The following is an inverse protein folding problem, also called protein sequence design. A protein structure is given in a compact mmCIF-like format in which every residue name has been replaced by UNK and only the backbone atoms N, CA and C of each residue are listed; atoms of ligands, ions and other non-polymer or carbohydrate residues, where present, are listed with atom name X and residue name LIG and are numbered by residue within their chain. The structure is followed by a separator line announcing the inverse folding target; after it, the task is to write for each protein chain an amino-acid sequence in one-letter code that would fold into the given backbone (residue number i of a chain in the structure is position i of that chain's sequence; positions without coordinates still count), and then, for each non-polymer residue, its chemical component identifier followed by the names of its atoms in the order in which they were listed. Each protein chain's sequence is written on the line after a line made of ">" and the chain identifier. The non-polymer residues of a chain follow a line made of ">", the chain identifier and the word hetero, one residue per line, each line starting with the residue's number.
data_IF_113587607318
#
_entry.id   IF_113587607318
#
_cell.length_a   1.000
_cell.length_b   1.000
_cell.length_c   1.000
_cell.angle_alpha   90.00
_cell.angle_beta   90.00
_cell.angle_gamma   90.00
#
_symmetry.space_group_name_H-M   'P 1'
#
loop_
_entity.id
_entity.type
_entity.pdbx_description
1 polymer ?
#
# COMPACT_ATOMS: atom_id res chain seq x y z
N UNK A 1 -9.96 -10.43 -0.25
CA UNK A 1 -8.88 -9.75 -1.15
C UNK A 1 -7.59 -9.90 -0.52
N UNK A 2 -7.42 -10.00 0.46
CA UNK A 2 -5.82 -10.17 1.17
C UNK A 2 -5.19 -11.58 0.98
N UNK A 3 -6.27 -12.62 1.41
CA UNK A 3 -6.18 -14.04 0.89
C UNK A 3 -5.64 -14.05 -0.54
N UNK A 4 -6.67 -13.59 -1.24
CA UNK A 4 -6.24 -13.70 -3.04
C UNK A 4 -4.87 -13.26 -3.42
N UNK A 5 -4.52 -12.06 -3.05
CA UNK A 5 -3.39 -11.62 -3.50
C UNK A 5 -2.04 -11.72 -2.78
N UNK A 6 -2.04 -12.04 -1.68
CA UNK A 6 -1.47 -13.16 -1.04
C UNK A 6 -0.60 -14.59 -1.84
N UNK A 7 -1.94 -14.94 -2.26
CA UNK A 7 -1.97 -16.28 -2.47
C UNK A 7 -1.23 -16.13 -4.31
N UNK A 8 -1.68 -15.32 -5.23
CA UNK A 8 -0.98 -14.89 -6.29
C UNK A 8 0.53 -14.85 -6.30
N UNK A 9 0.52 -13.86 -5.34
CA UNK A 9 1.65 -13.37 -4.79
C UNK A 9 3.07 -14.58 -4.60
N UNK A 10 2.62 -15.75 -3.90
CA UNK A 10 3.34 -17.03 -3.45
C UNK A 10 3.50 -17.58 -4.44
N UNK A 11 2.81 -17.62 -5.34
CA UNK A 11 2.63 -18.61 -6.88
C UNK A 11 3.48 -18.04 -7.52
N UNK A 12 3.58 -16.60 -7.69
CA UNK A 12 4.43 -15.95 -8.46
C UNK A 12 6.27 -16.03 -8.12
N UNK A 13 6.36 -16.09 -6.79
CA UNK A 13 7.37 -15.85 -6.34
C UNK A 13 8.29 -17.54 -6.64
N UNK A 14 6.92 -18.68 -6.54
CA UNK A 14 7.77 -19.91 -7.01
C UNK A 14 7.83 -20.27 -7.89
N UNK A 15 7.01 -19.42 -8.98
CA UNK A 15 7.56 -19.49 -10.41
C UNK A 15 9.04 -18.36 -10.86
N UNK A 16 9.52 -17.54 -10.09
CA UNK A 16 10.76 -16.82 -10.29
C UNK A 16 10.80 -16.59 -9.57
N UNK A 17 11.86 -17.77 -8.10
CA UNK A 17 12.27 -16.95 -7.37
C UNK A 17 13.29 -15.80 -6.88
N UNK A 18 13.95 -15.24 -8.68
CA UNK A 18 14.72 -13.88 -8.69
C UNK A 18 14.43 -12.97 -8.59
N UNK A 19 12.90 -12.93 -8.50
CA UNK A 19 12.22 -11.54 -8.68
C UNK A 19 12.04 -10.82 -7.45
N UNK A 20 12.24 -10.65 -6.23
CA UNK A 20 12.65 -10.35 -5.11
C UNK A 20 13.49 -11.18 -3.89
N UNK A 21 14.15 -10.48 -3.08
CA UNK A 21 14.60 -11.26 -1.98
C UNK A 21 14.00 -12.57 -1.24
N UNK A 22 14.06 -13.28 -0.94
CA UNK A 22 13.29 -14.50 -0.72
C UNK A 22 13.00 -14.33 0.92
N UNK A 23 13.79 -13.75 1.48
CA UNK A 23 13.79 -13.03 3.30
C UNK A 23 12.34 -12.06 3.04
N UNK A 24 12.76 -10.93 2.20
CA UNK A 24 12.30 -9.83 2.51
C UNK A 24 10.71 -9.89 1.52
N UNK A 25 10.51 -10.95 0.94
CA UNK A 25 9.06 -11.54 0.40
C UNK A 25 8.50 -12.39 1.07
N UNK A 26 9.01 -12.83 2.22
CA UNK A 26 8.64 -13.72 2.75
C UNK A 26 7.89 -13.21 3.81
N UNK A 27 8.56 -11.82 4.30
CA UNK A 27 8.36 -11.25 5.72
C UNK A 27 7.26 -10.39 5.06
N UNK A 28 7.14 -10.14 4.18
CA UNK A 28 6.07 -8.85 3.42
C UNK A 28 4.74 -9.17 3.24
N UNK A 29 4.58 -10.69 2.90
CA UNK A 29 3.73 -11.46 2.63
C UNK A 29 2.93 -12.34 4.16
N UNK A 30 4.05 -12.05 4.57
CA UNK A 30 3.64 -12.76 6.35
C UNK A 30 3.28 -11.16 7.00
N UNK A 31 3.61 -10.15 7.05
CA UNK A 31 3.24 -8.82 7.04
C UNK A 31 2.03 -8.60 6.71
N UNK A 32 1.58 -9.09 5.45
CA UNK A 32 0.48 -8.52 4.92
C UNK A 32 -0.78 -9.37 5.35
N UNK A 33 -0.32 -10.47 5.56
CA UNK A 33 -1.72 -11.44 6.44
C UNK A 33 -1.77 -10.80 7.48
N UNK A 34 -1.01 -10.92 8.37
CA UNK A 34 -1.18 -10.05 9.68
C UNK A 34 -1.79 -8.58 9.99
N UNK A 35 -1.49 -7.94 9.15
CA UNK A 35 -2.05 -6.27 9.09
C UNK A 35 -3.26 -6.58 8.86
N UNK A 36 -3.66 -7.42 8.11
CA UNK A 36 -4.84 -7.67 7.68
C UNK A 36 -5.99 -8.29 8.34
N UNK A 37 -5.63 -9.29 9.46
CA UNK A 37 -6.60 -9.85 10.71
C UNK A 37 -6.25 -8.64 12.05
N UNK A 38 -5.16 -7.62 12.39
CA UNK A 38 -5.18 -7.04 13.47
C UNK A 38 -5.50 -5.43 13.17
N UNK A 39 -6.21 -5.07 12.19
CA UNK A 39 -6.56 -3.70 12.13
C UNK A 39 -7.27 -3.49 13.22
N UNK A 40 -6.72 -2.01 14.21
CA UNK A 40 -7.03 -1.59 15.26
C UNK A 40 -8.68 -1.20 15.31
N UNK A 41 -9.64 -1.02 14.13
CA UNK A 41 -10.98 -0.69 14.06
C UNK A 41 -10.99 -1.42 12.28
N UNK A 42 -12.49 -1.66 11.94
CA UNK A 42 -12.62 -1.91 10.61
C UNK A 42 -13.48 -0.31 10.23
N UNK A 43 -13.06 -0.02 9.55
CA UNK A 43 -14.15 0.66 8.61
C UNK A 43 -14.51 0.51 7.15
N UNK A 44 -15.29 1.40 6.22
CA UNK A 44 -15.51 1.23 4.57
C UNK A 44 -14.06 2.10 4.38
N UNK A 45 -13.16 1.29 3.61
CA UNK A 45 -12.34 2.06 2.85
C UNK A 45 -13.00 2.28 1.34
N UNK A 46 -11.85 3.41 0.71
CA UNK A 46 -11.83 3.42 -0.49
C UNK A 46 -11.44 2.95 -1.56
N UNK A 47 -10.24 2.32 -1.19
CA UNK A 47 -9.16 1.29 -1.89
C UNK A 47 -8.58 1.84 -2.95
N UNK A 48 -8.65 3.06 -3.84
CA UNK A 48 -8.27 3.57 -4.96
C UNK A 48 -8.51 4.75 -4.52
N UNK A 49 -8.11 5.20 -3.80
CA UNK A 49 -7.62 6.93 -2.99
C UNK A 49 -6.68 7.49 -3.71
N UNK A 50 -6.59 8.10 -5.14
CA UNK A 50 -5.66 9.04 -5.53
C UNK A 50 -6.03 10.01 -5.93
N UNK A 51 -5.06 11.01 -6.55
CA UNK A 51 -5.69 12.36 -6.51
C UNK A 51 -6.64 12.59 -8.16
N UNK A 52 -6.95 11.82 -9.11
CA UNK A 52 -7.29 11.72 -10.20
C UNK A 52 -9.09 10.89 -9.88
N UNK A 53 -9.18 10.35 -8.46
CA UNK A 53 -10.58 9.98 -7.75
C UNK A 53 -11.09 11.40 -7.67
N UNK A 54 -10.64 12.16 -6.92
CA UNK A 54 -11.05 13.68 -6.16
C UNK A 54 -11.01 14.91 -7.24
N UNK A 55 -12.47 15.12 -7.37
CA UNK A 55 -13.03 16.16 -8.04
C UNK A 55 -13.42 16.99 -7.44
N UNK A 56 -13.42 18.56 -7.69
CA UNK A 56 -13.80 19.93 -7.35
C UNK A 56 -15.80 19.42 -7.38
N UNK A 57 -16.42 20.03 -6.85
CA UNK A 57 -17.69 20.36 -6.56
C UNK A 57 -18.46 21.37 -6.40
N UNK A 58 -19.81 21.56 -6.82
CA UNK A 58 -20.48 22.95 -6.60
C UNK A 58 -20.78 22.44 -5.38
N UNK A 59 -21.21 21.45 -4.41
CA UNK A 59 -22.35 21.23 -3.41
C UNK A 59 -21.04 21.63 -2.49
N UNK A 60 -19.79 20.39 -2.62
CA UNK A 60 -18.78 20.46 -1.87
C UNK A 60 -17.56 20.65 -2.06
N UNK A 61 -16.62 21.19 -2.00
CA UNK A 61 -16.01 21.67 -1.95
C UNK A 61 -14.99 20.29 -3.27
N UNK A 62 -15.05 18.81 -2.27
CA UNK A 62 -14.37 17.67 -2.71
C UNK A 62 -15.40 17.18 -3.13
N UNK A 63 -15.33 16.06 -3.96
CA UNK A 63 -16.02 14.75 -4.51
C UNK A 63 -15.28 13.51 -4.39
N UNK A 64 -15.37 12.43 -3.76
CA UNK A 64 -14.50 11.15 -4.11
C UNK A 64 -15.46 10.47 -5.05
N UNK A 65 -15.02 10.19 -6.13
CA UNK A 65 -15.39 9.25 -7.05
C UNK A 65 -14.73 7.90 -7.31
N UNK A 66 -15.28 6.98 -8.13
CA UNK A 66 -15.17 4.92 -8.54
C UNK A 66 -14.07 4.51 -7.28
N UNK A 67 -15.20 4.55 -5.92
CA UNK A 67 -15.08 3.67 -5.01
C UNK A 67 -14.31 2.33 -5.52
N UNK A 68 -13.72 1.73 -5.04
CA UNK A 68 -13.76 0.01 -4.94
C UNK A 68 -13.77 -0.53 -3.26
N UNK A 69 -14.83 -0.23 -3.11
CA UNK A 69 -14.79 -0.53 -1.34
C UNK A 69 -15.15 -1.70 -0.67
N UNK A 70 -13.68 -1.63 0.33
CA UNK A 70 -13.64 -3.02 1.32
C UNK A 70 -13.77 -2.72 2.98
N UNK A 71 -14.19 -3.41 3.62
CA UNK A 71 -13.98 -3.18 5.17
C UNK A 71 -13.09 -3.59 5.29
N UNK A 72 -12.37 -2.89 6.36
CA UNK A 72 -10.24 -2.76 7.11
C UNK A 72 -9.91 -1.99 7.63
N UNK A 73 -8.55 -2.16 7.81
CA UNK A 73 -7.81 -1.09 8.29
C UNK A 73 -7.58 -0.40 7.98
N UNK A 74 -8.29 1.39 8.47
CA UNK A 74 -7.96 2.70 7.65
C UNK A 74 -6.72 3.18 7.34
N UNK A 75 -5.10 2.21 7.96
CA UNK A 75 -4.02 2.78 7.19
C UNK A 75 -4.06 2.11 6.53
N UNK A 76 -4.65 1.11 5.53
CA UNK A 76 -4.02 0.89 3.93
C UNK A 76 -4.89 1.76 2.90
N UNK A 77 -5.82 2.68 3.01
CA UNK A 77 -6.58 3.58 2.41
C UNK A 77 -5.79 4.37 1.92
N UNK A 78 -4.82 5.09 2.69
CA UNK A 78 -3.48 6.21 2.23
C UNK A 78 -2.53 5.41 0.96
N UNK A 79 -2.42 4.36 0.80
CA UNK A 79 -1.55 3.90 0.49
C UNK A 79 -1.37 3.81 -1.06
N UNK A 80 -2.73 3.81 -2.23
CA UNK A 80 -2.71 3.83 -3.28
C UNK A 80 -1.97 5.58 -3.53
N UNK A 81 -2.68 6.59 -2.84
CA UNK A 81 -2.12 7.74 -3.08
C UNK A 81 -0.31 7.85 -2.84
N UNK A 82 0.10 7.08 -1.96
CA UNK A 82 1.46 7.31 -1.69
C UNK A 82 2.33 6.54 -2.97
N UNK A 83 1.58 5.53 -3.77
CA UNK A 83 1.86 4.69 -4.46
C UNK A 83 2.15 5.88 -5.70
N UNK A 84 0.85 6.54 -6.15
CA UNK A 84 0.86 7.08 -7.09
C UNK A 84 1.20 8.46 -6.95
N UNK A 85 2.42 9.22 -6.27
CA UNK A 85 2.89 9.97 -5.55
C UNK A 85 4.33 9.19 -5.86
N UNK A 86 4.59 7.90 -6.67
CA UNK A 86 6.17 7.30 -6.79
C UNK A 86 7.48 8.09 -6.44
N UNK A 87 7.48 9.36 -7.71
CA UNK A 87 8.47 9.76 -7.38
C UNK A 87 9.23 10.96 -6.45
N UNK A 88 7.91 11.28 -5.69
CA UNK A 88 7.92 12.10 -3.94
C UNK A 88 8.22 11.21 -3.39
N UNK A 89 7.83 10.24 -3.36
CA UNK A 89 8.10 8.65 -2.07
C UNK A 89 9.65 8.25 -2.64
N UNK A 90 10.04 8.07 -3.84
CA UNK A 90 11.73 7.74 -3.57
C UNK A 90 12.76 9.21 -2.87
N UNK A 91 11.97 10.32 -3.23
CA UNK A 91 12.67 11.48 -2.93
C UNK A 91 12.79 11.72 -1.69
N UNK A 92 11.55 11.35 -0.69
CA UNK A 92 11.23 11.57 0.66
C UNK A 92 10.96 10.61 1.43
N UNK A 93 10.57 9.76 0.50
CA UNK A 93 10.22 8.22 1.52
C UNK A 93 9.27 8.50 3.11
N UNK A 94 10.35 7.88 3.84
CA UNK A 94 9.49 8.50 5.50
C UNK A 94 8.79 9.72 5.93
N UNK A 95 9.64 10.57 5.10
CA UNK A 95 9.05 11.96 5.63
C UNK A 95 7.46 12.16 4.87
N UNK A 96 7.42 11.72 3.25
CA UNK A 96 6.24 11.79 2.98
C UNK A 96 5.46 11.23 3.52
N UNK A 97 5.48 9.63 4.10
CA UNK A 97 4.43 9.27 4.36
C UNK A 97 4.13 9.29 6.12
N UNK A 98 4.96 10.01 6.75
CA UNK A 98 4.55 10.55 8.44
C UNK A 98 3.67 11.61 7.36
N UNK A 99 3.77 12.52 6.74
CA UNK A 99 2.91 13.41 6.62
C UNK A 99 1.78 13.88 6.46
N UNK A 100 1.68 12.40 5.00
CA UNK A 100 0.36 11.81 4.91
C UNK A 100 -0.24 11.25 6.23
N UNK A 101 0.22 10.23 7.09
CA UNK A 101 -0.29 9.67 8.19
C UNK A 101 -0.66 11.06 9.09
N UNK A 102 -0.02 11.26 9.45
CA UNK A 102 -0.25 13.08 10.33
C UNK A 102 -1.98 13.52 9.51
N UNK A 103 -1.85 14.12 8.55
CA UNK A 103 -2.96 14.52 7.96
C UNK A 103 -4.12 14.13 7.91
N UNK A 104 -4.28 12.69 7.35
CA UNK A 104 -5.02 11.38 7.99
C UNK A 104 -5.45 11.09 9.05
N UNK A 105 -4.67 11.68 10.40
CA UNK A 105 -5.11 11.07 11.69
C UNK A 105 -4.48 9.52 11.89
N UNK A 106 -3.45 9.09 11.39
CA UNK A 106 -3.02 7.74 11.31
C UNK A 106 -1.57 7.26 11.89
N UNK A 107 -1.43 6.00 12.17
CA UNK A 107 -0.74 6.02 12.82
C UNK A 107 0.68 5.34 11.44
N UNK A 108 1.73 6.65 11.54
CA UNK A 108 2.15 6.67 10.65
C UNK A 108 3.95 5.05 10.75
N UNK A 109 4.00 4.79 11.95
CA UNK A 109 4.69 3.15 11.84
C UNK A 109 3.83 2.14 10.51
N UNK A 110 2.51 2.36 11.55
CA UNK A 110 1.22 0.74 10.87
C UNK A 110 0.87 1.66 9.22
N UNK A 111 1.03 2.51 8.68
CA UNK A 111 1.32 2.65 7.22
C UNK A 111 2.59 2.55 6.89
N UNK A 112 3.62 2.59 7.48
CA UNK A 112 4.99 1.96 6.73
C UNK A 112 4.94 0.75 6.24
N UNK A 113 4.34 -0.23 7.96
CA UNK A 113 4.43 -1.29 7.61
C UNK A 113 3.27 -1.89 7.01
N UNK A 114 2.06 -0.87 6.31
CA UNK A 114 1.34 -1.84 5.26
C UNK A 114 2.18 -1.29 3.66
N UNK A 115 2.59 0.02 3.23
CA UNK A 115 3.25 0.24 2.48
C UNK A 115 4.27 -0.60 2.12
N UNK A 116 5.28 -0.97 3.09
CA UNK A 116 6.26 -2.44 2.36
C UNK A 116 5.42 -3.88 2.29
N UNK A 117 4.44 -3.82 2.52
CA UNK A 117 4.04 -5.14 2.49
C UNK A 117 3.44 -5.18 1.47
N UNK A 118 2.76 -3.96 1.14
CA UNK A 118 1.56 -3.76 -0.63
C UNK A 118 2.84 -3.80 -1.46
N UNK A 119 4.34 -3.39 -1.36
CA UNK A 119 5.31 -3.13 -2.22
C UNK A 119 5.66 -4.75 -2.76
N UNK A 120 6.19 -5.22 -1.82
CA UNK A 120 6.17 -6.48 -1.82
C UNK A 120 5.06 -7.30 -2.80
N UNK A 121 3.63 -6.90 -2.51
CA UNK A 121 2.55 -7.96 -3.00
C UNK A 121 2.53 -7.34 -4.58
N UNK A 122 2.76 -6.02 -4.73
CA UNK A 122 2.95 -5.56 -6.19
C UNK A 122 3.71 -6.14 -6.67
N UNK A 123 4.85 -5.98 -6.30
CA UNK A 123 6.62 -6.90 -6.98
C UNK A 123 6.28 -8.06 -7.43
N UNK A 124 5.72 -8.80 -6.70
CA UNK A 124 5.41 -10.22 -7.16
C UNK A 124 4.04 -10.30 -7.52
N UNK A 125 3.19 -9.34 -7.87
CA UNK A 125 1.77 -9.30 -8.25
C UNK A 125 1.76 -9.45 -10.02
N UNK A 126 0.67 -9.65 -10.56
CA UNK A 126 0.49 -9.61 -12.25
C UNK A 126 0.24 -8.51 -12.79
N UNK A 127 0.09 -7.11 -11.77
CA UNK A 127 0.15 -6.07 -12.37
C UNK A 127 1.50 -5.62 -13.41
N UNK A 128 1.19 -4.35 -13.84
CA UNK A 128 2.53 -3.46 -14.71
C UNK A 128 3.38 -2.81 -12.98
N UNK A 129 4.62 -3.52 -13.38
CA UNK A 129 5.23 -3.00 -12.34
C UNK A 129 5.42 -1.65 -12.19
N UNK A 130 5.28 -1.00 -10.57
CA UNK A 130 5.35 0.50 -10.67
C UNK A 130 7.07 0.71 -10.73
N UNK A 131 7.39 1.41 -11.41
CA UNK A 131 8.42 1.89 -11.39
C UNK A 131 9.57 2.10 -10.22
N UNK A 132 10.61 0.96 -9.94
CA UNK A 132 11.30 1.28 -8.56
C UNK A 132 10.63 1.14 -7.59
N UNK A 133 10.04 0.33 -7.59
CA UNK A 133 9.35 -0.19 -6.13
C UNK A 133 10.09 -0.73 -5.30
N UNK A 134 11.00 -1.37 -5.83
CA UNK A 134 12.57 -1.78 -4.52
C UNK A 134 13.15 -0.97 -4.67
N UNK A 135 13.44 0.59 -4.83
CA UNK A 135 13.80 1.79 -4.41
C UNK A 135 12.86 1.59 -3.17
N UNK A 136 11.45 2.11 -3.49
CA UNK A 136 10.99 2.36 -1.66
C UNK A 136 11.42 1.58 -0.94
N UNK A 137 11.01 -0.25 -1.50
CA UNK A 137 11.06 -1.18 -0.01
C UNK A 137 12.50 -1.01 0.86
N UNK A 138 13.62 -0.47 -0.31
CA UNK A 138 15.26 -0.67 0.43
C UNK A 138 15.04 0.73 1.53
N UNK A 139 13.74 1.97 1.25
CA UNK A 139 13.92 3.28 1.61
C UNK A 139 12.93 3.15 3.00
N UNK A 140 11.99 2.02 3.33
CA UNK A 140 11.31 1.97 3.80
C UNK A 140 11.84 0.63 5.40
N UNK A 141 13.22 0.38 5.16
CA UNK A 141 13.63 -0.70 5.69
C UNK A 141 12.79 -1.72 5.93
N UNK A 142 13.03 -3.09 6.53
CA UNK A 142 12.28 -4.38 6.65
C UNK A 142 11.02 -4.04 8.22
N UNK A 143 10.38 -4.67 7.97
CA UNK A 143 9.62 -4.76 8.93
C UNK A 143 9.73 -4.36 10.20
#
# INVERSE_FOLDING_TARGET
>A
MADDWVVRAEARLAADPGRLDSGLARDGLDLFRELSRTGPTEVLLFTDLHAGNVLSGERRPWLLIDPKPYVGDPHYDVLQHLLNCNASLQAHGIALLTKVADLAGLNAERVRQWLFARCVVEILGDGVPWPELDVVLQRLGGP
#
